data_IF_771561469352
#
_entry.id   IF_771561469352
#
_cell.length_a   1.000
_cell.length_b   1.000
_cell.length_c   1.000
_cell.angle_alpha   90.00
_cell.angle_beta   90.00
_cell.angle_gamma   90.00
#
_symmetry.space_group_name_H-M   'P 1'
#
loop_
_entity.id
_entity.type
_entity.pdbx_description
1 polymer ?
#
# COMPACT_ATOMS: atom_id res chain seq x y z
N UNK A 1 -42.44 -17.74 12.22
CA UNK A 1 -41.41 -16.37 12.61
C UNK A 1 -40.00 -16.62 12.30
N UNK A 2 -39.43 -15.76 11.51
CA UNK A 2 -38.48 -15.38 11.01
C UNK A 2 -37.44 -15.31 12.38
N UNK A 3 -36.41 -16.79 12.25
CA UNK A 3 -35.39 -17.17 13.38
C UNK A 3 -34.43 -16.40 13.31
N UNK A 4 -33.93 -16.19 15.07
CA UNK A 4 -32.57 -14.80 14.82
C UNK A 4 -31.09 -16.03 14.89
N UNK A 5 -31.02 -15.24 14.08
CA UNK A 5 -29.37 -15.94 13.86
C UNK A 5 -28.06 -15.08 15.07
N UNK A 6 -27.31 -16.41 15.69
CA UNK A 6 -26.18 -15.81 16.44
C UNK A 6 -25.21 -15.70 15.54
N UNK A 7 -24.59 -14.38 15.86
CA UNK A 7 -23.46 -14.02 15.41
C UNK A 7 -21.93 -14.29 15.92
N UNK A 8 -21.07 -14.49 15.48
CA UNK A 8 -19.70 -15.10 16.31
C UNK A 8 -18.81 -13.44 15.85
N UNK A 9 -18.21 -13.52 16.80
CA UNK A 9 -16.90 -12.27 16.74
C UNK A 9 -15.26 -13.14 16.47
N UNK A 10 -15.36 -13.61 15.27
CA UNK A 10 -14.30 -14.21 14.94
C UNK A 10 -13.37 -13.72 14.22
N UNK A 11 -12.31 -13.91 14.97
CA UNK A 11 -10.69 -13.65 14.54
C UNK A 11 -10.52 -13.98 13.28
N UNK A 12 -9.79 -13.32 12.34
CA UNK A 12 -9.12 -13.99 11.09
C UNK A 12 -8.37 -15.64 11.27
N UNK A 13 -7.10 -15.36 12.06
CA UNK A 13 -6.80 -16.49 12.47
C UNK A 13 -7.48 -17.92 12.70
N UNK A 14 -8.70 -17.88 13.02
CA UNK A 14 -9.90 -18.61 13.44
C UNK A 14 -10.70 -19.23 12.73
N UNK A 15 -10.58 -18.67 11.73
CA UNK A 15 -11.63 -19.12 10.76
C UNK A 15 -11.95 -20.15 10.43
N UNK A 16 -10.62 -21.11 10.35
CA UNK A 16 -10.96 -22.24 9.99
C UNK A 16 -11.06 -23.28 11.11
N UNK A 17 -10.95 -22.97 11.82
CA UNK A 17 -11.46 -23.24 13.45
C UNK A 17 -12.96 -23.03 13.53
N UNK A 18 -13.87 -22.26 13.59
CA UNK A 18 -14.60 -22.06 13.46
C UNK A 18 -15.89 -22.81 12.30
N UNK A 19 -15.42 -22.49 11.48
CA UNK A 19 -15.54 -23.49 10.10
C UNK A 19 -15.65 -25.03 10.05
N UNK A 20 -14.34 -25.24 10.78
CA UNK A 20 -14.48 -26.57 11.30
C UNK A 20 -15.03 -27.47 12.33
N UNK A 21 -15.90 -26.33 13.16
CA UNK A 21 -16.70 -26.65 14.26
C UNK A 21 -17.91 -26.24 13.99
N UNK A 22 -18.56 -26.22 12.38
CA UNK A 22 -19.82 -25.90 11.65
C UNK A 22 -20.32 -24.59 11.62
N UNK A 23 -19.66 -23.70 11.80
CA UNK A 23 -19.86 -22.53 11.62
C UNK A 23 -20.73 -21.70 10.76
N UNK A 24 -21.41 -21.28 9.85
CA UNK A 24 -21.54 -20.90 8.68
C UNK A 24 -21.14 -18.96 8.39
N UNK A 25 -21.32 -18.98 7.02
CA UNK A 25 -20.63 -17.59 6.92
C UNK A 25 -21.65 -16.89 6.05
N UNK A 26 -22.25 -15.87 6.93
CA UNK A 26 -23.34 -14.74 6.08
C UNK A 26 -22.45 -13.91 5.32
N UNK A 27 -22.65 -14.28 4.08
CA UNK A 27 -22.22 -13.25 2.89
C UNK A 27 -23.07 -11.67 2.79
N UNK A 28 -24.13 -11.34 3.31
CA UNK A 28 -24.80 -10.49 3.28
C UNK A 28 -24.53 -9.82 4.79
N UNK A 29 -23.96 -10.46 5.66
CA UNK A 29 -23.60 -9.22 6.93
C UNK A 29 -22.29 -9.71 7.32
N UNK A 30 -21.62 -10.08 6.45
CA UNK A 30 -19.94 -10.92 6.38
C UNK A 30 -19.59 -10.78 7.85
N UNK A 31 -20.43 -12.12 7.88
CA UNK A 31 -20.03 -12.64 9.48
C UNK A 31 -20.20 -14.09 9.68
N UNK A 32 -19.47 -14.73 10.16
CA UNK A 32 -19.37 -16.27 11.05
C UNK A 32 -20.89 -16.00 11.69
N UNK A 33 -22.02 -16.62 11.84
CA UNK A 33 -22.94 -17.58 12.75
C UNK A 33 -22.78 -19.08 13.02
N UNK A 34 -23.31 -19.22 14.18
CA UNK A 34 -23.56 -20.98 14.88
C UNK A 34 -24.94 -21.17 13.78
N UNK A 35 -24.93 -22.47 13.31
CA UNK A 35 -25.92 -22.75 12.79
C UNK A 35 -26.91 -23.43 13.64
N UNK A 36 -28.54 -23.60 13.78
CA UNK A 36 -29.09 -24.52 14.67
C UNK A 36 -29.30 -25.45 15.16
N UNK A 37 -28.43 -26.25 14.61
CA UNK A 37 -28.01 -27.77 15.07
C UNK A 37 -27.24 -27.89 15.89
N UNK A 38 -26.40 -27.08 15.84
CA UNK A 38 -25.04 -27.09 17.36
C UNK A 38 -25.49 -26.10 18.38
N UNK A 39 -24.61 -27.11 19.41
CA UNK A 39 -24.60 -26.21 20.76
C UNK A 39 -24.03 -24.78 20.65
N UNK A 40 -24.55 -24.10 21.24
CA UNK A 40 -23.95 -22.75 21.69
C UNK A 40 -22.63 -22.61 22.24
N UNK A 41 -22.29 -23.32 22.95
CA UNK A 41 -21.57 -23.32 23.94
C UNK A 41 -20.11 -23.77 23.19
N UNK A 42 -20.16 -24.47 21.75
CA UNK A 42 -19.06 -24.65 21.27
C UNK A 42 -18.33 -22.81 20.89
N UNK A 43 -19.32 -22.34 20.45
CA UNK A 43 -18.87 -21.12 20.03
C UNK A 43 -18.40 -19.96 21.00
N UNK A 44 -18.77 -20.53 22.41
CA UNK A 44 -18.61 -19.76 23.31
C UNK A 44 -17.14 -18.65 23.29
N UNK A 45 -16.72 -18.86 22.96
CA UNK A 45 -14.71 -17.93 22.52
C UNK A 45 -15.55 -17.22 21.82
N UNK A 46 -16.23 -16.68 20.92
CA UNK A 46 -16.43 -16.06 19.98
C UNK A 46 -17.87 -15.32 20.29
N UNK A 47 -18.92 -15.20 20.84
CA UNK A 47 -19.76 -14.63 21.53
C UNK A 47 -19.28 -13.13 21.66
N UNK A 48 -18.63 -13.21 22.36
CA UNK A 48 -17.98 -11.48 22.99
C UNK A 48 -16.55 -11.47 21.33
N UNK A 49 -16.71 -10.04 21.08
CA UNK A 49 -15.56 -9.12 20.38
C UNK A 49 -14.23 -9.78 21.74
N UNK A 50 -13.58 -9.97 20.56
CA UNK A 50 -12.33 -10.03 21.29
C UNK A 50 -11.90 -8.96 22.03
N UNK A 51 -11.22 -8.56 22.84
CA UNK A 51 -10.47 -7.59 23.78
C UNK A 51 -9.17 -7.19 22.53
N UNK A 52 -9.53 -6.00 22.00
CA UNK A 52 -8.32 -5.87 21.54
C UNK A 52 -7.30 -5.25 22.19
N UNK A 53 -6.12 -6.08 22.41
CA UNK A 53 -4.70 -5.01 23.05
C UNK A 53 -4.07 -4.10 22.13
N UNK A 54 -4.43 -2.89 22.75
CA UNK A 54 -3.93 -1.86 22.46
C UNK A 54 -2.88 -1.75 22.74
N UNK A 55 -1.37 -1.43 22.17
CA UNK A 55 -0.32 -1.37 22.69
C UNK A 55 -0.09 0.20 22.38
N UNK A 56 0.54 1.11 23.52
CA UNK A 56 0.64 2.14 23.38
C UNK A 56 2.15 2.44 23.50
N UNK A 57 2.73 2.82 22.47
CA UNK A 57 4.07 3.53 22.75
C UNK A 57 4.78 5.27 22.90
N UNK A 58 5.43 5.07 23.50
CA UNK A 58 6.33 6.23 23.51
C UNK A 58 6.52 6.74 22.34
N UNK A 59 6.06 7.97 21.18
CA UNK A 59 6.90 8.27 19.74
C UNK A 59 7.88 8.54 20.10
N UNK A 60 8.44 9.16 20.84
CA UNK A 60 9.91 9.58 21.05
C UNK A 60 11.15 8.29 20.94
N UNK A 61 10.77 7.33 21.73
CA UNK A 61 11.07 6.12 21.78
C UNK A 61 10.74 5.27 20.24
N UNK A 62 10.08 4.95 19.75
CA UNK A 62 9.73 4.85 18.37
C UNK A 62 10.63 5.09 17.41
N UNK A 63 10.48 6.20 17.49
CA UNK A 63 11.14 6.91 16.41
C UNK A 63 12.90 6.71 16.45
N UNK A 64 13.42 6.94 17.60
CA UNK A 64 14.59 6.27 18.13
C UNK A 64 15.17 5.03 18.24
N UNK A 65 14.26 3.92 18.33
CA UNK A 65 14.70 2.43 18.23
C UNK A 65 14.47 1.96 16.53
N UNK A 66 13.93 2.99 15.72
CA UNK A 66 13.35 2.98 14.35
C UNK A 66 14.81 3.55 13.34
N UNK A 67 14.79 4.71 14.10
CA UNK A 67 16.12 5.19 13.66
C UNK A 67 17.60 4.47 13.75
N UNK A 68 17.80 4.12 14.86
CA UNK A 68 19.11 3.13 15.29
C UNK A 68 18.78 1.49 14.35
N UNK A 69 17.64 1.33 14.27
CA UNK A 69 17.96 -0.10 12.86
C UNK A 69 17.67 0.40 12.07
N UNK A 70 17.31 1.48 11.19
CA UNK A 70 17.61 2.42 9.79
C UNK A 70 19.45 2.24 9.77
N UNK A 71 20.21 3.00 11.21
CA UNK A 71 21.62 3.21 10.97
C UNK A 71 22.27 2.03 11.11
N UNK A 72 21.67 0.99 12.01
CA UNK A 72 22.61 -0.07 11.59
C UNK A 72 22.29 -1.11 10.44
N UNK A 73 21.28 -0.64 9.56
CA UNK A 73 21.33 -1.42 8.14
C UNK A 73 22.05 -0.42 7.33
N UNK A 74 23.14 0.76 7.21
CA UNK A 74 23.91 1.56 6.71
C UNK A 74 22.95 2.69 6.07
N UNK A 75 21.86 2.68 6.34
CA UNK A 75 20.70 4.23 6.17
C UNK A 75 21.54 5.51 6.97
N UNK A 76 22.37 6.75 5.71
CA UNK A 76 21.86 7.86 7.00
C UNK A 76 20.81 8.38 6.99
N UNK A 77 20.12 8.92 8.06
CA UNK A 77 18.92 9.73 8.56
C UNK A 77 19.35 10.56 9.12
N UNK A 78 19.18 11.89 8.44
CA UNK A 78 19.04 13.07 8.73
C UNK A 78 18.18 13.70 9.55
N UNK A 79 18.50 13.83 11.18
CA UNK A 79 17.42 13.90 12.25
C UNK A 79 16.63 12.75 12.65
N UNK A 80 15.35 12.79 12.51
CA UNK A 80 14.19 11.96 12.86
C UNK A 80 13.77 11.38 11.85
N UNK A 81 13.44 9.74 12.03
CA UNK A 81 12.73 8.91 10.75
C UNK A 81 11.58 9.51 10.43
N UNK A 82 10.75 9.93 9.53
CA UNK A 82 9.60 9.95 9.27
C UNK A 82 8.64 8.09 8.85
N UNK A 83 7.79 8.33 9.92
CA UNK A 83 7.08 7.19 9.63
C UNK A 83 5.41 7.60 9.39
N UNK A 84 5.49 8.05 8.05
CA UNK A 84 4.13 8.51 7.55
C UNK A 84 3.19 7.63 6.46
N UNK A 85 4.37 6.02 6.45
CA UNK A 85 3.74 5.13 5.94
C UNK A 85 3.82 5.14 4.48
N UNK A 86 5.07 6.40 4.02
CA UNK A 86 5.38 6.55 2.57
C UNK A 86 6.54 6.07 2.59
N UNK A 87 7.49 5.43 1.57
CA UNK A 87 8.55 4.88 1.31
C UNK A 87 9.48 6.65 0.80
N UNK A 88 10.28 6.80 2.00
CA UNK A 88 11.70 7.57 1.89
C UNK A 88 12.92 7.63 1.52
N UNK A 89 13.62 8.00 0.35
CA UNK A 89 14.56 7.72 0.10
C UNK A 89 16.11 8.37 0.65
N UNK A 90 16.76 7.56 1.22
CA UNK A 90 18.18 8.12 1.80
C UNK A 90 19.37 7.74 1.53
N UNK A 91 20.69 8.23 1.82
CA UNK A 91 21.84 8.10 1.46
C UNK A 91 22.25 6.60 2.24
N UNK A 92 23.53 6.05 1.68
CA UNK A 92 23.50 5.21 2.21
C UNK A 92 25.23 5.32 2.89
N UNK A 93 26.05 4.95 3.66
CA UNK A 93 27.48 4.89 3.78
C UNK A 93 28.31 4.92 2.72
N UNK A 94 28.14 4.01 1.84
CA UNK A 94 28.66 3.73 0.55
C UNK A 94 28.31 4.83 -0.44
N UNK A 95 27.16 5.38 -0.64
CA UNK A 95 26.73 5.85 -1.22
C UNK A 95 27.74 7.36 -1.72
N UNK A 96 27.63 7.84 -2.84
CA UNK A 96 28.91 8.95 -3.66
C UNK A 96 27.82 10.39 -4.37
N UNK A 97 28.19 11.23 -3.97
CA UNK A 97 28.04 12.51 -4.57
C UNK A 97 25.89 12.31 -4.37
N UNK A 98 25.66 12.22 -5.12
CA UNK A 98 23.45 12.60 -5.43
C UNK A 98 23.06 10.92 -5.06
N UNK A 99 23.88 10.00 -4.60
CA UNK A 99 23.12 8.59 -5.00
C UNK A 99 22.36 8.39 -3.59
N UNK A 100 21.05 7.50 -4.03
CA UNK A 100 19.90 7.46 -2.25
C UNK A 100 19.71 6.38 -2.53
N UNK A 101 20.69 5.62 -2.22
CA UNK A 101 20.86 3.68 -2.18
C UNK A 101 20.11 3.12 -1.16
N UNK A 102 19.29 4.10 0.13
CA UNK A 102 18.27 3.64 1.10
C UNK A 102 17.22 4.07 0.83
N UNK A 103 16.44 3.19 1.42
CA UNK A 103 14.99 3.22 1.30
C UNK A 103 14.29 2.83 2.48
N UNK A 104 13.36 3.28 3.16
CA UNK A 104 12.63 3.30 3.99
C UNK A 104 11.13 3.27 4.34
N UNK A 105 10.38 2.79 4.73
CA UNK A 105 9.16 3.17 5.17
C UNK A 105 8.11 2.90 6.59
N UNK A 106 8.36 3.59 7.31
CA UNK A 106 7.77 3.71 9.03
C UNK A 106 6.18 3.61 9.46
N UNK A 107 5.43 3.16 9.81
CA UNK A 107 4.04 3.01 10.36
C UNK A 107 3.95 3.48 11.96
N UNK A 108 3.04 3.95 12.32
CA UNK A 108 3.12 4.26 13.73
C UNK A 108 1.35 3.39 14.39
N UNK A 109 0.72 3.18 12.66
CA UNK A 109 -0.86 2.24 13.24
C UNK A 109 -0.76 1.04 13.71
N UNK A 110 -1.53 1.02 15.03
CA UNK A 110 -1.98 -0.49 15.95
C UNK A 110 -0.60 -0.68 16.57
N UNK A 111 0.72 -0.99 15.92
CA UNK A 111 1.85 -1.65 16.16
C UNK A 111 2.94 -0.82 15.54
N UNK A 112 3.91 -0.04 16.07
CA UNK A 112 4.75 0.42 15.13
C UNK A 112 5.70 -0.67 14.24
N UNK A 113 5.77 -0.24 13.09
CA UNK A 113 6.59 -1.22 12.38
C UNK A 113 7.36 -0.44 11.27
N UNK A 114 8.29 -1.00 10.57
CA UNK A 114 8.80 -0.56 9.28
C UNK A 114 9.53 -1.23 8.67
N UNK A 115 9.35 -0.62 7.24
CA UNK A 115 10.32 -1.57 6.15
C UNK A 115 11.78 -0.50 6.17
N UNK A 116 12.46 -1.77 5.87
CA UNK A 116 13.98 -0.74 5.37
C UNK A 116 14.56 -1.76 4.07
N UNK A 117 15.37 -0.74 3.38
CA UNK A 117 16.06 -1.41 2.22
C UNK A 117 17.49 -1.01 2.05
N UNK A 118 18.55 -1.52 1.66
CA UNK A 118 19.61 -1.20 1.12
C UNK A 118 20.08 -1.89 0.04
N UNK A 119 20.02 -0.86 -1.61
CA UNK A 119 20.10 -1.35 -2.61
C UNK A 119 21.82 -1.57 -2.91
N UNK A 120 22.67 -0.90 -2.14
CA UNK A 120 23.87 -1.37 -2.05
C UNK A 120 24.34 -2.74 -1.57
N UNK A 121 24.04 -3.35 -0.01
CA UNK A 121 24.20 -4.50 0.63
C UNK A 121 23.31 -5.43 -0.20
N UNK A 122 21.91 -4.98 -0.71
CA UNK A 122 20.83 -6.26 -1.31
C UNK A 122 20.58 -6.27 -0.02
N UNK A 123 20.51 -5.56 1.61
CA UNK A 123 19.29 -6.05 2.28
C UNK A 123 18.22 -5.47 2.44
N UNK A 124 17.36 -6.01 2.84
CA UNK A 124 15.62 -6.34 2.77
C UNK A 124 15.09 -6.71 3.69
N UNK A 125 14.86 -5.53 4.65
CA UNK A 125 14.21 -6.08 6.20
C UNK A 125 12.41 -5.04 6.21
N UNK A 126 12.00 -5.91 7.26
CA UNK A 126 11.01 -5.38 7.85
C UNK A 126 11.05 -5.27 9.16
N UNK A 127 10.47 -4.19 9.62
CA UNK A 127 11.42 -3.88 11.19
C UNK A 127 10.19 -3.95 12.09
N UNK A 128 9.88 -4.17 13.43
CA UNK A 128 8.95 -3.95 13.99
C UNK A 128 9.56 -3.43 15.39
N UNK A 129 8.73 -2.69 16.37
CA UNK A 129 9.01 -2.49 17.85
C UNK A 129 9.19 -3.73 18.47
N UNK A 130 10.05 -3.94 19.29
CA UNK A 130 10.20 -4.64 20.36
C UNK A 130 9.23 -4.75 20.94
N UNK A 131 8.70 -6.04 21.76
CA UNK A 131 6.99 -6.40 23.13
C UNK A 131 7.62 -5.71 23.91
N UNK A 132 8.81 -5.47 24.57
CA UNK A 132 9.32 -5.23 25.74
C UNK A 132 8.89 -3.95 25.82
N UNK A 133 9.07 -3.02 25.04
CA UNK A 133 8.79 -1.41 24.98
C UNK A 133 7.35 -1.52 25.07
N UNK A 134 6.05 -2.51 24.85
CA UNK A 134 5.04 -2.07 24.56
C UNK A 134 4.49 -1.78 26.05
N UNK A 135 3.27 -0.80 26.07
CA UNK A 135 3.05 -0.84 27.36
C UNK A 135 1.70 -1.63 26.92
N UNK A 136 1.32 -2.29 27.12
CA UNK A 136 -0.48 -3.51 27.08
C UNK A 136 -1.82 -2.74 28.07
N UNK A 137 -2.07 -2.23 27.03
CA UNK A 137 -3.33 -2.34 27.92
C UNK A 137 -4.79 -3.21 27.17
N UNK A 138 -5.97 -3.38 27.63
CA UNK A 138 -6.65 -4.66 27.64
C UNK A 138 -8.11 -3.18 27.37
N UNK A 139 -8.62 -3.41 26.23
CA UNK A 139 -9.87 -2.35 25.71
C UNK A 139 -10.39 -3.70 25.55
N UNK A 140 -11.71 -3.23 25.70
CA UNK A 140 -13.24 -4.25 25.58
C UNK A 140 -14.08 -3.72 24.52
N UNK A 141 -13.80 -3.96 23.21
CA UNK A 141 -14.39 -3.15 22.41
C UNK A 141 -15.82 -4.00 21.64
N UNK A 142 -17.21 -3.26 22.04
CA UNK A 142 -18.52 -3.96 21.37
C UNK A 142 -18.46 -3.27 19.70
N UNK A 143 -18.22 -4.61 19.37
CA UNK A 143 -19.18 -4.28 17.63
C UNK A 143 -18.42 -3.07 16.89
N UNK A 144 -18.24 -3.55 15.58
CA UNK A 144 -18.19 -4.38 14.63
C UNK A 144 -16.70 -4.34 13.66
N UNK A 145 -16.79 -5.07 13.36
CA UNK A 145 -14.81 -5.28 12.64
C UNK A 145 -14.78 -3.92 11.42
N UNK A 146 -14.14 -2.80 11.71
CA UNK A 146 -13.81 -1.87 11.39
C UNK A 146 -12.59 -1.88 10.75
N UNK A 147 -12.92 -2.33 9.83
CA UNK A 147 -11.39 -2.01 8.72
C UNK A 147 -11.49 -0.52 8.97
N UNK A 148 -10.97 0.05 9.64
CA UNK A 148 -9.92 1.20 10.22
C UNK A 148 -8.58 1.30 8.92
N UNK A 149 -8.76 1.46 8.22
CA UNK A 149 -7.17 2.66 7.51
C UNK A 149 -6.09 2.04 7.16
N UNK A 150 -6.49 1.27 5.96
CA UNK A 150 -5.99 0.89 4.80
C UNK A 150 -6.87 1.56 3.56
N UNK A 151 -7.49 1.99 3.80
CA UNK A 151 -8.10 2.88 2.84
C UNK A 151 -7.93 4.47 2.94
N UNK A 152 -7.80 4.84 3.98
CA UNK A 152 -7.19 6.42 4.25
C UNK A 152 -5.92 7.04 3.26
N UNK A 153 -5.13 6.39 3.36
CA UNK A 153 -3.96 6.18 2.55
C UNK A 153 -4.03 5.80 0.81
N UNK A 154 -4.61 5.16 0.85
CA UNK A 154 -5.23 4.79 -0.79
C UNK A 154 -5.35 5.91 -1.39
N UNK A 155 -6.58 6.85 -0.47
CA UNK A 155 -7.47 7.60 -1.38
C UNK A 155 -6.66 9.10 -2.07
N UNK A 156 -5.69 9.46 -0.73
CA UNK A 156 -4.46 10.40 -1.26
C UNK A 156 -4.08 9.77 -2.37
N UNK A 157 -3.10 8.36 -2.02
CA UNK A 157 -2.40 7.95 -3.18
C UNK A 157 -3.15 7.73 -4.71
N UNK A 158 -4.14 7.87 -4.71
CA UNK A 158 -4.90 7.57 -5.88
C UNK A 158 -5.37 8.93 -6.66
N UNK A 159 -5.98 9.79 -5.81
CA UNK A 159 -6.09 11.17 -6.31
C UNK A 159 -4.84 11.47 -6.68
N UNK A 160 -3.45 11.40 -5.77
CA UNK A 160 -1.76 12.25 -6.09
C UNK A 160 -1.76 11.61 -7.65
N UNK A 161 -1.34 10.03 -7.59
CA UNK A 161 -1.38 9.24 -8.93
C UNK A 161 -1.99 9.59 -10.02
N UNK A 162 -3.28 9.93 -10.08
CA UNK A 162 -4.48 10.71 -11.17
C UNK A 162 -3.98 11.52 -11.20
N UNK A 163 -3.72 12.70 -10.41
CA UNK A 163 -3.23 14.13 -10.42
C UNK A 163 -1.71 14.18 -11.46
N UNK A 164 -1.16 13.27 -10.96
CA UNK A 164 0.63 13.35 -11.71
C UNK A 164 0.04 12.95 -13.31
N UNK A 165 -0.79 11.65 -13.53
CA UNK A 165 -1.10 11.11 -14.62
C UNK A 165 -1.72 12.18 -15.79
N UNK A 166 -2.98 12.86 -15.33
CA UNK A 166 -2.87 14.28 -15.84
C UNK A 166 -2.27 15.17 -16.12
N UNK A 167 -1.37 15.66 -15.59
CA UNK A 167 -0.64 16.83 -15.51
C UNK A 167 0.58 16.16 -16.89
N UNK A 168 0.96 14.42 -16.66
CA UNK A 168 2.12 14.56 -17.98
C UNK A 168 1.39 14.12 -18.85
N UNK A 169 -0.01 13.35 -18.58
CA UNK A 169 -0.98 13.53 -20.01
C UNK A 169 -0.95 15.50 -20.76
N UNK A 170 -1.46 16.10 -20.38
CA UNK A 170 -1.44 17.69 -20.71
C UNK A 170 0.19 18.21 -21.05
N UNK A 171 1.16 17.46 -20.64
CA UNK A 171 2.24 17.53 -20.97
C UNK A 171 2.84 17.64 -22.35
N UNK A 172 2.30 15.83 -22.38
CA UNK A 172 2.93 15.01 -23.77
C UNK A 172 2.00 15.47 -24.71
N UNK A 173 0.74 16.00 -24.56
CA UNK A 173 -0.03 16.24 -25.92
C UNK A 173 0.43 17.79 -26.23
N UNK A 174 0.81 18.41 -25.34
CA UNK A 174 1.20 19.92 -25.70
C UNK A 174 2.43 19.69 -26.32
N UNK A 175 3.24 18.96 -26.18
CA UNK A 175 4.70 18.57 -27.15
C UNK A 175 3.99 17.58 -27.93
N UNK A 176 2.92 16.88 -28.51
CA UNK A 176 2.78 16.18 -29.39
C UNK A 176 2.05 17.68 -30.37
N UNK A 177 1.11 18.33 -29.43
CA UNK A 177 0.52 19.50 -30.53
C UNK A 177 1.62 20.23 -31.55
N UNK A 178 2.47 21.05 -30.27
CA UNK A 178 4.11 21.82 -31.00
C UNK A 178 4.63 20.65 -32.00
N UNK A 179 5.11 19.43 -32.15
CA UNK A 179 5.31 18.36 -33.17
C UNK A 179 5.26 18.73 -34.29
N UNK A 180 6.01 18.74 -35.23
CA UNK A 180 5.86 18.76 -36.96
C UNK A 180 5.24 17.61 -36.96
N UNK A 181 4.82 17.55 -38.56
CA UNK A 181 4.12 16.37 -38.88
C UNK A 181 5.22 15.23 -39.44
N UNK A 182 5.59 14.16 -38.92
CA UNK A 182 6.12 13.66 -40.06
C UNK A 182 6.34 13.30 -41.18
N UNK A 183 7.51 13.11 -41.89
CA UNK A 183 7.61 13.11 -43.28
C UNK A 183 6.98 12.15 -43.91
N UNK A 184 6.55 12.06 -44.88
CA UNK A 184 6.06 10.82 -46.31
C UNK A 184 6.93 10.09 -46.40
N UNK A 185 8.52 10.38 -46.47
CA UNK A 185 9.88 9.97 -46.66
C UNK A 185 10.19 9.20 -45.48
N UNK A 186 9.42 9.27 -44.00
CA UNK A 186 10.32 8.60 -43.21
C UNK A 186 10.95 7.21 -42.93
N UNK A 187 11.89 6.75 -42.90
CA UNK A 187 12.36 5.43 -43.18
C UNK A 187 11.43 4.22 -42.72
N UNK A 188 10.80 4.52 -41.23
CA UNK A 188 9.55 3.93 -40.48
C UNK A 188 8.26 3.08 -41.49
N UNK A 189 8.18 4.75 -41.98
CA UNK A 189 6.88 4.52 -42.91
C UNK A 189 6.73 3.48 -44.07
N UNK A 190 7.81 4.08 -44.57
CA UNK A 190 8.21 3.19 -45.92
C UNK A 190 8.48 1.39 -45.73
N UNK A 191 9.12 1.75 -44.92
CA UNK A 191 9.58 0.33 -44.37
C UNK A 191 8.29 -0.81 -43.95
N UNK A 192 7.47 0.30 -43.84
CA UNK A 192 5.80 -0.37 -43.08
C UNK A 192 4.83 -0.11 -44.47
N UNK A 193 4.97 0.34 -45.37
CA UNK A 193 4.37 0.59 -46.67
C UNK A 193 3.19 1.37 -46.45
N UNK A 194 3.18 2.78 -45.62
CA UNK A 194 2.36 3.69 -45.34
C UNK A 194 2.50 4.74 -46.50
N UNK A 195 1.82 4.94 -47.03
CA UNK A 195 1.50 5.98 -48.15
C UNK A 195 0.67 7.26 -47.56
N UNK A 196 0.66 7.10 -46.09
CA UNK A 196 -0.44 8.01 -46.15
C UNK A 196 0.15 8.88 -44.16
N UNK A 197 -0.40 10.04 -43.94
CA UNK A 197 0.31 10.32 -42.70
C UNK A 197 -0.95 10.18 -41.49
N UNK A 198 -1.00 8.78 -40.44
CA UNK A 198 -2.11 8.47 -40.04
C UNK A 198 -1.52 9.43 -38.32
N UNK A 199 -2.10 10.61 -38.45
CA UNK A 199 -1.91 11.48 -37.35
C UNK A 199 -0.32 11.24 -36.82
N UNK A 200 0.76 10.60 -37.51
CA UNK A 200 1.95 10.78 -37.15
C UNK A 200 3.01 11.64 -37.10
N UNK A 201 3.38 12.21 -36.27
CA UNK A 201 4.15 13.17 -36.09
C UNK A 201 5.76 13.05 -35.53
N UNK A 202 6.19 13.83 -35.65
CA UNK A 202 7.95 13.40 -35.98
C UNK A 202 8.52 14.59 -34.82
N UNK A 203 9.55 14.23 -33.25
CA UNK A 203 10.52 15.01 -32.85
C UNK A 203 11.31 15.62 -33.49
N UNK A 204 12.03 16.92 -32.66
CA UNK A 204 13.47 17.55 -33.53
C UNK A 204 14.27 16.65 -33.64
N UNK A 205 14.78 15.45 -33.55
CA UNK A 205 15.84 14.21 -33.65
C UNK A 205 14.99 13.19 -34.77
N UNK A 206 13.62 13.31 -35.12
CA UNK A 206 13.15 12.77 -36.49
C UNK A 206 12.81 11.39 -35.56
N UNK A 207 12.44 10.96 -34.64
CA UNK A 207 11.63 9.79 -33.73
C UNK A 207 10.35 10.24 -34.21
N UNK A 208 9.53 9.27 -34.60
CA UNK A 208 7.91 9.12 -34.62
C UNK A 208 7.34 9.35 -33.45
N UNK A 209 6.08 10.18 -33.08
CA UNK A 209 5.77 10.65 -32.49
C UNK A 209 4.31 9.70 -32.58
N UNK A 210 3.65 9.08 -31.62
CA UNK A 210 1.64 8.81 -32.27
C UNK A 210 1.13 8.79 -31.25
N UNK A 211 0.05 9.36 -31.31
CA UNK A 211 -0.80 9.62 -30.02
C UNK A 211 -1.25 8.53 -29.84
N UNK A 212 -1.61 8.31 -28.18
CA UNK A 212 -2.34 7.33 -27.73
C UNK A 212 -3.62 8.27 -26.55
N UNK A 213 -4.70 8.02 -27.11
CA UNK A 213 -5.95 8.65 -26.32
C UNK A 213 -6.67 7.52 -25.34
N UNK A 214 -7.50 7.56 -24.28
CA UNK A 214 -8.22 6.36 -23.87
C UNK A 214 -9.88 6.52 -24.63
N UNK A 215 -10.68 6.24 -24.20
CA UNK A 215 -12.18 5.96 -24.53
C UNK A 215 -12.62 7.31 -25.17
N UNK A 216 -12.38 8.22 -24.09
CA UNK A 216 -13.23 9.65 -23.87
C UNK A 216 -11.88 10.77 -25.17
N UNK A 217 -11.03 10.25 -25.41
CA UNK A 217 -10.10 11.55 -26.33
C UNK A 217 -8.86 11.74 -25.46
#
# INVERSE_FOLDING_TARGET
MPQKRIYLYVPFKDKEKVKSLGAMWDDKEKKWFAPKSLDKNIFSQWFYPHQNKEFSFDENEVLTTFKSALENQGLIIDGSPIMDGKIHRVKTTTDKGREMSGAYSGFLDEYPAGFIQNFKTGIKENWKMPLENAKQNIVSYQTPSQKRLHNSTSNNTKQDILELQQKTALKIEEEYNQANWAHSNHPYLKKKGFSENFYLKQDNKGSLLIPLKDENG
#
